data_IF_413717181741
#
_entry.id   IF_413717181741
#
_cell.length_a   1.000
_cell.length_b   1.000
_cell.length_c   1.000
_cell.angle_alpha   90.00
_cell.angle_beta   90.00
_cell.angle_gamma   90.00
#
_symmetry.space_group_name_H-M   'P 1'
#
loop_
_entity.id
_entity.type
_entity.pdbx_description
1 polymer ?
#
# COMPACT_ATOMS: atom_id res chain seq x y z
N UNK A 1 1.78 9.90 24.73
CA UNK A 1 1.70 10.46 23.11
C UNK A 1 0.48 9.69 22.40
N UNK A 2 0.42 9.89 21.11
CA UNK A 2 -0.54 9.18 20.45
C UNK A 2 0.02 8.50 20.12
N UNK A 3 -0.19 7.12 20.13
CA UNK A 3 0.23 5.84 18.94
C UNK A 3 0.18 6.08 17.40
N UNK A 4 1.52 6.04 16.91
CA UNK A 4 1.75 6.45 15.72
C UNK A 4 2.23 5.25 14.76
N UNK A 5 1.92 4.97 13.77
CA UNK A 5 2.62 3.90 12.68
C UNK A 5 2.56 4.21 11.27
N UNK A 6 4.03 4.13 10.89
CA UNK A 6 3.94 4.55 9.26
C UNK A 6 3.12 3.33 8.34
N UNK A 7 2.57 3.70 7.55
CA UNK A 7 1.47 3.54 6.70
C UNK A 7 1.79 2.94 5.22
N UNK A 8 2.66 3.97 4.56
CA UNK A 8 3.70 4.55 3.82
C UNK A 8 5.09 4.51 3.40
N UNK A 9 5.58 3.33 3.59
CA UNK A 9 6.84 3.08 3.86
C UNK A 9 7.90 2.09 3.05
N UNK A 10 8.62 2.36 1.67
CA UNK A 10 9.27 1.64 0.85
C UNK A 10 10.80 1.30 1.60
N UNK A 11 10.72 -0.39 1.36
CA UNK A 11 11.97 -1.06 1.91
C UNK A 11 13.39 -0.65 0.69
N UNK A 12 14.12 -1.76 0.87
CA UNK A 12 15.19 -2.40 0.28
C UNK A 12 14.17 -2.65 -1.55
N UNK A 13 13.24 -3.56 -1.23
CA UNK A 13 12.53 -3.88 -2.27
C UNK A 13 12.15 -2.70 -3.51
N UNK A 14 11.72 -1.86 -3.34
CA UNK A 14 11.64 -0.70 -3.66
C UNK A 14 12.87 -0.27 -4.82
N UNK A 15 12.60 -1.04 -5.41
CA UNK A 15 14.33 -0.80 -6.18
C UNK A 15 15.10 0.11 -7.10
N UNK A 16 15.85 0.81 -6.69
CA UNK A 16 16.64 2.06 -7.04
C UNK A 16 16.32 3.37 -6.43
N UNK A 17 15.34 3.36 -5.03
CA UNK A 17 14.29 4.41 -4.66
C UNK A 17 14.89 4.11 -3.03
N UNK A 18 14.14 3.21 -2.60
CA UNK A 18 14.09 2.66 -0.86
C UNK A 18 15.49 1.99 -0.15
N UNK A 19 15.79 2.70 0.80
CA UNK A 19 17.18 2.25 1.38
C UNK A 19 16.82 1.15 2.66
N UNK A 20 15.65 1.32 3.06
CA UNK A 20 15.42 0.64 4.52
C UNK A 20 15.53 -0.37 4.53
N UNK A 21 16.28 -1.64 5.63
CA UNK A 21 16.11 -2.92 5.86
C UNK A 21 15.30 -2.92 6.55
N UNK A 22 14.13 -3.87 6.26
CA UNK A 22 12.94 -4.66 7.06
C UNK A 22 13.60 -4.50 8.32
N UNK A 23 14.68 -5.67 8.35
CA UNK A 23 15.09 -5.25 10.20
C UNK A 23 15.45 -4.15 10.97
N UNK A 24 15.74 -2.72 10.31
CA UNK A 24 15.93 -1.77 11.03
C UNK A 24 14.36 -0.96 10.75
N UNK A 25 14.03 -1.49 9.87
CA UNK A 25 12.29 -0.92 10.24
C UNK A 25 11.93 -0.99 11.44
N UNK A 26 11.86 -2.74 11.41
CA UNK A 26 11.27 -3.31 12.45
C UNK A 26 12.02 -2.54 14.42
N UNK A 27 13.32 -2.71 14.14
CA UNK A 27 14.48 -2.00 15.58
C UNK A 27 14.05 -0.40 15.20
N UNK A 28 13.56 0.38 14.47
CA UNK A 28 13.16 1.60 14.74
C UNK A 28 11.88 1.68 15.35
N UNK A 29 10.82 1.01 14.64
CA UNK A 29 9.92 0.60 14.87
C UNK A 29 9.34 0.49 16.69
N UNK A 30 10.58 -0.06 17.06
CA UNK A 30 10.43 -1.15 18.05
C UNK A 30 10.85 0.31 19.02
N UNK A 31 11.70 0.85 18.81
CA UNK A 31 12.79 2.60 19.44
C UNK A 31 11.46 2.95 20.01
N UNK A 32 10.64 3.51 18.97
CA UNK A 32 9.84 4.72 18.77
C UNK A 32 8.35 4.19 19.69
N UNK A 33 8.15 2.58 20.29
CA UNK A 33 7.09 2.50 20.59
C UNK A 33 5.76 2.63 19.29
N UNK A 34 5.98 2.11 18.33
CA UNK A 34 5.06 1.80 17.23
C UNK A 34 4.29 1.01 17.41
N UNK A 35 2.79 0.70 17.50
CA UNK A 35 2.00 -0.56 17.27
C UNK A 35 2.12 -1.15 16.38
N UNK A 36 2.51 -0.81 14.84
CA UNK A 36 2.37 -1.40 14.09
C UNK A 36 3.20 -0.38 12.55
N UNK A 37 3.54 -1.34 12.00
CA UNK A 37 4.13 -0.81 10.82
C UNK A 37 3.42 -1.32 9.16
N UNK A 38 3.75 -0.77 8.17
CA UNK A 38 3.70 -0.98 6.72
C UNK A 38 4.64 -1.74 6.38
N UNK A 39 4.74 -2.04 5.19
CA UNK A 39 5.61 -1.89 4.09
C UNK A 39 4.78 -1.46 2.88
N UNK A 40 5.11 -0.65 1.96
CA UNK A 40 4.31 -0.31 0.63
C UNK A 40 4.80 0.36 -0.68
N UNK A 41 5.79 -0.96 -0.95
CA UNK A 41 6.99 -1.07 -1.91
C UNK A 41 6.47 -0.90 -3.21
N UNK A 42 7.06 -0.21 -3.85
CA UNK A 42 6.56 0.24 -5.80
C UNK A 42 6.21 -0.97 -6.36
N UNK A 43 4.95 -1.26 -6.42
CA UNK A 43 4.34 -1.95 -7.40
C UNK A 43 4.93 -3.40 -7.26
N UNK A 44 4.79 -3.83 -5.93
CA UNK A 44 5.29 -4.92 -5.60
C UNK A 44 5.38 -5.43 -4.13
N UNK A 45 5.44 -6.30 -3.67
CA UNK A 45 5.12 -7.64 -2.47
C UNK A 45 5.96 -8.50 -2.27
N UNK A 46 7.49 -8.08 -2.98
CA UNK A 46 8.37 -9.24 -2.80
C UNK A 46 9.26 -9.17 -1.78
N UNK A 47 8.92 -7.74 -0.69
CA UNK A 47 9.32 -7.80 0.90
C UNK A 47 8.10 -8.93 1.52
N UNK A 48 7.03 -9.49 1.52
CA UNK A 48 6.26 -9.42 2.35
C UNK A 48 6.39 -10.55 3.24
N UNK A 49 6.67 -11.84 2.67
CA UNK A 49 7.16 -12.83 3.63
C UNK A 49 8.56 -12.47 4.71
N UNK A 50 9.57 -11.86 4.10
CA UNK A 50 10.28 -11.15 4.83
C UNK A 50 9.77 -10.41 5.85
N UNK A 51 8.94 -9.38 5.60
CA UNK A 51 8.43 -8.68 6.48
C UNK A 51 7.11 -9.52 7.48
N UNK A 52 6.59 -9.93 7.38
CA UNK A 52 6.38 -10.70 8.54
C UNK A 52 6.73 -11.29 9.38
N UNK A 53 7.59 -12.37 8.39
CA UNK A 53 8.84 -13.41 9.01
C UNK A 53 9.51 -12.75 10.03
N UNK A 54 10.19 -11.66 9.65
CA UNK A 54 10.91 -10.32 11.12
C UNK A 54 10.10 -9.90 11.81
N UNK A 55 8.79 -9.92 11.99
CA UNK A 55 7.49 -9.56 13.13
C UNK A 55 7.84 -10.03 14.11
N UNK A 56 7.40 -11.95 13.84
CA UNK A 56 7.09 -13.06 14.75
C UNK A 56 9.15 -13.21 15.18
N UNK A 57 9.84 -12.94 14.86
CA UNK A 57 11.35 -12.71 15.46
C UNK A 57 11.14 -12.22 17.36
N UNK A 58 10.57 -10.85 17.62
CA UNK A 58 9.71 -10.46 18.38
C UNK A 58 8.58 -10.22 18.77
N UNK A 59 8.56 -11.19 19.98
CA UNK A 59 7.02 -10.99 20.00
C UNK A 59 6.72 -10.93 21.74
N UNK A 60 5.53 -10.73 21.47
CA UNK A 60 4.52 -10.33 23.33
C UNK A 60 4.03 -11.41 23.67
N UNK A 61 3.44 -12.03 24.94
CA UNK A 61 2.43 -12.45 25.71
C UNK A 61 1.23 -11.39 25.41
N UNK A 62 -0.38 -11.42 24.78
CA UNK A 62 -1.10 -10.98 24.81
C UNK A 62 -2.52 -11.65 25.60
N UNK A 63 -2.03 -13.06 26.11
CA UNK A 63 -3.06 -13.81 26.69
C UNK A 63 -2.57 -14.89 26.96
N UNK A 64 -3.38 -16.08 27.33
CA UNK A 64 -3.56 -17.68 27.51
C UNK A 64 -4.49 -17.94 26.92
N UNK A 65 -4.03 -19.40 25.77
CA UNK A 65 -5.63 -20.22 25.32
C UNK A 65 -6.19 -20.83 26.26
N UNK A 66 -6.89 -22.08 25.97
CA UNK A 66 -8.07 -22.28 26.74
C UNK A 66 -7.21 -23.67 27.49
N UNK A 67 -6.14 -23.70 27.26
CA UNK A 67 -5.39 -24.96 27.81
C UNK A 67 -4.07 -24.21 28.62
N UNK A 68 -4.42 -23.22 28.70
CA UNK A 68 -3.38 -22.05 29.71
C UNK A 68 -1.46 -21.90 29.00
N UNK A 69 -2.11 -22.02 27.67
CA UNK A 69 -0.63 -21.93 26.96
C UNK A 69 -0.63 -20.38 26.14
N UNK A 70 0.73 -19.75 26.66
CA UNK A 70 1.04 -18.28 26.32
C UNK A 70 0.46 -17.99 24.71
N UNK A 71 -0.39 -17.32 24.42
CA UNK A 71 -0.95 -16.73 23.13
C UNK A 71 0.43 -15.57 22.95
N UNK A 72 0.80 -15.70 21.52
CA UNK A 72 1.98 -14.65 21.32
C UNK A 72 1.49 -13.54 19.90
N UNK A 73 2.42 -12.66 20.09
CA UNK A 73 1.99 -11.41 19.07
C UNK A 73 3.14 -10.95 19.12
N UNK A 74 4.02 -10.34 17.72
CA UNK A 74 4.72 -9.64 17.30
C UNK A 74 4.33 -8.43 18.49
N UNK A 75 5.63 -7.59 18.91
CA UNK A 75 5.83 -6.14 19.64
C UNK A 75 5.08 -4.98 18.80
N UNK A 76 5.15 -5.75 17.01
CA UNK A 76 4.82 -4.51 16.29
C UNK A 76 4.49 -5.01 15.41
N UNK A 77 2.93 -4.90 15.46
CA UNK A 77 1.95 -5.42 13.85
C UNK A 77 2.55 -5.29 12.28
N UNK A 78 2.67 -6.66 11.98
CA UNK A 78 3.26 -6.45 10.36
C UNK A 78 1.65 -5.95 9.61
N UNK A 79 1.85 -4.47 8.77
CA UNK A 79 0.75 -4.66 7.80
C UNK A 79 1.01 -4.66 6.31
N UNK A 80 0.58 -5.72 5.30
CA UNK A 80 1.47 -5.69 4.25
C UNK A 80 0.53 -4.63 3.10
N UNK A 81 1.12 -4.34 2.35
CA UNK A 81 0.43 -3.23 1.21
C UNK A 81 1.52 -3.30 -0.09
N UNK A 82 1.30 -2.23 -0.71
CA UNK A 82 1.68 -2.15 -2.21
C UNK A 82 1.28 -0.66 -2.37
N UNK A 83 2.46 0.07 -3.01
CA UNK A 83 2.02 1.52 -3.85
C UNK A 83 1.97 0.82 -5.44
N UNK A 84 0.79 1.29 -5.79
CA UNK A 84 0.59 0.53 -7.08
C UNK A 84 0.82 2.07 -8.00
N UNK A 85 0.73 1.65 -9.55
CA UNK A 85 0.69 2.69 -10.35
C UNK A 85 -0.51 2.63 -11.19
N UNK A 86 -1.45 3.68 -10.84
CA UNK A 86 -2.52 3.34 -11.30
C UNK A 86 -2.81 4.55 -12.59
N UNK A 87 -2.90 3.71 -13.43
CA UNK A 87 -3.59 4.53 -15.42
C UNK A 87 -4.84 4.54 -15.43
N UNK A 88 -4.95 4.92 -16.86
CA UNK A 88 -6.34 5.05 -16.91
C UNK A 88 -6.78 3.82 -17.69
N UNK A 89 -5.83 3.10 -18.51
CA UNK A 89 -6.12 1.85 -19.15
C UNK A 89 -4.27 1.28 -19.19
N UNK A 90 -4.33 -0.15 -18.37
CA UNK A 90 -2.73 -0.65 -18.23
C UNK A 90 -2.94 -1.64 -19.92
N UNK A 91 -3.46 -1.29 -20.49
CA UNK A 91 -3.24 -2.52 -21.59
C UNK A 91 -3.08 -1.40 -23.04
N UNK A 92 -2.82 0.29 -22.51
CA UNK A 92 -2.02 1.70 -23.55
C UNK A 92 -0.47 1.04 -23.22
N UNK A 93 0.09 0.72 -24.61
CA UNK A 93 1.72 0.80 -24.46
C UNK A 93 2.26 1.72 -25.34
N UNK A 94 1.77 2.23 -26.07
CA UNK A 94 1.86 3.42 -26.99
C UNK A 94 2.04 4.67 -26.90
N UNK A 95 2.94 5.30 -26.48
CA UNK A 95 2.73 6.55 -25.80
C UNK A 95 3.32 7.85 -26.84
N UNK A 96 2.44 8.85 -26.65
CA UNK A 96 3.14 10.16 -27.47
C UNK A 96 3.62 11.32 -26.95
N UNK A 97 3.64 12.40 -27.67
CA UNK A 97 3.58 13.97 -26.36
C UNK A 97 2.17 14.31 -26.54
N UNK A 98 1.84 13.83 -27.02
CA UNK A 98 -0.03 14.10 -26.60
C UNK A 98 -0.72 13.15 -25.82
N UNK A 99 -0.11 11.90 -26.14
CA UNK A 99 -0.53 10.63 -24.76
C UNK A 99 0.28 10.49 -24.21
N UNK A 100 0.24 10.62 -22.89
CA UNK A 100 1.46 10.68 -21.78
C UNK A 100 0.96 9.37 -20.85
N UNK A 101 1.64 9.18 -20.94
CA UNK A 101 1.65 7.61 -19.84
C UNK A 101 1.35 8.33 -17.80
N UNK A 102 0.61 9.07 -17.65
CA UNK A 102 0.47 9.57 -16.65
C UNK A 102 -0.10 8.35 -15.20
N UNK A 103 1.08 8.07 -14.82
CA UNK A 103 0.96 6.81 -13.14
C UNK A 103 0.27 8.14 -12.00
N UNK A 104 -0.35 7.57 -11.46
CA UNK A 104 -1.03 7.75 -9.85
C UNK A 104 -0.49 6.73 -9.15
N UNK A 105 0.20 7.10 -7.92
CA UNK A 105 0.55 6.60 -6.75
C UNK A 105 -1.13 5.97 -6.05
N UNK A 106 -1.44 4.72 -5.78
CA UNK A 106 -1.74 4.34 -4.57
C UNK A 106 -1.37 3.28 -4.25
N UNK A 107 -1.77 3.74 -2.56
CA UNK A 107 -1.63 2.97 -1.56
C UNK A 107 -2.81 1.84 -1.38
N UNK A 108 -2.63 0.78 -1.25
CA UNK A 108 -3.06 -0.03 -0.86
C UNK A 108 -2.92 -0.91 0.10
N UNK A 109 -3.83 -1.18 1.28
CA UNK A 109 -3.38 -2.35 2.40
C UNK A 109 -3.96 -3.77 2.69
N UNK A 110 -4.06 -4.51 3.56
CA UNK A 110 -4.31 -5.89 3.42
C UNK A 110 -5.13 -5.60 4.93
N UNK A 111 -6.36 -5.33 4.79
CA UNK A 111 -7.47 -5.41 5.96
C UNK A 111 -7.51 -6.98 6.48
N UNK A 112 -7.25 -7.68 5.79
CA UNK A 112 -7.66 -10.16 6.00
C UNK A 112 -7.08 -10.27 4.81
N UNK A 113 -7.16 -11.73 5.13
CA UNK A 113 -6.75 -12.42 4.24
C UNK A 113 -7.33 -12.35 2.56
N UNK A 114 -8.29 -11.83 2.44
CA UNK A 114 -8.80 -11.54 1.67
C UNK A 114 -8.38 -10.85 0.78
N UNK A 115 -7.90 -9.68 1.51
CA UNK A 115 -7.58 -8.39 0.68
C UNK A 115 -5.92 -8.72 0.56
N UNK A 116 -5.41 -9.83 1.50
CA UNK A 116 -4.09 -9.85 0.86
C UNK A 116 -3.83 -10.52 -0.61
N UNK A 117 -5.02 -11.51 -0.32
CA UNK A 117 -5.20 -12.49 -1.58
C UNK A 117 -5.17 -11.35 -2.82
N UNK A 118 -6.21 -10.34 -2.61
CA UNK A 118 -6.47 -9.42 -3.58
C UNK A 118 -5.15 -8.39 -4.49
N UNK A 119 -4.05 -8.04 -3.08
CA UNK A 119 -2.73 -7.50 -3.13
C UNK A 119 -2.16 -8.50 -4.09
N UNK A 120 -2.07 -9.92 -3.66
CA UNK A 120 -1.27 -10.49 -4.94
C UNK A 120 -1.61 -10.60 -6.32
N UNK A 121 -2.92 -10.54 -6.19
CA UNK A 121 -3.71 -10.26 -7.89
C UNK A 121 -3.49 -9.39 -8.57
N UNK A 122 -3.62 -8.08 -7.72
CA UNK A 122 -3.10 -6.57 -8.63
C UNK A 122 -1.67 -6.57 -8.63
N UNK A 123 -1.07 -7.37 -7.90
CA UNK A 123 0.54 -6.77 -8.11
C UNK A 123 0.53 -7.78 -9.12
N UNK A 124 0.15 -8.90 -9.32
CA UNK A 124 0.75 -10.20 -10.43
C UNK A 124 -0.04 -9.51 -11.80
N UNK A 125 -1.22 -8.99 -11.95
CA UNK A 125 -1.82 -8.37 -12.70
C UNK A 125 -1.24 -7.23 -13.51
N UNK A 126 -0.48 -6.35 -12.66
CA UNK A 126 -0.13 -5.05 -13.21
C UNK A 126 1.19 -5.73 -13.85
N UNK A 127 2.49 -6.47 -13.27
CA UNK A 127 3.12 -7.14 -14.13
C UNK A 127 2.82 -8.24 -15.13
N UNK A 128 1.89 -8.71 -15.33
CA UNK A 128 1.80 -9.65 -16.33
C UNK A 128 0.76 -8.79 -17.55
N UNK A 129 -0.37 -7.70 -17.23
CA UNK A 129 -1.06 -7.32 -18.47
C UNK A 129 -0.56 -5.80 -18.90
N UNK A 130 -0.42 -4.67 -17.59
CA UNK A 130 0.13 -3.63 -17.16
C UNK A 130 1.67 -3.26 -16.96
N UNK A 131 2.40 -3.90 -17.77
CA UNK A 131 4.18 -3.65 -17.65
C UNK A 131 4.37 -2.83 -18.77
N UNK A 132 4.98 -1.83 -18.24
CA UNK A 132 5.21 -0.55 -19.26
C UNK A 132 6.75 -0.26 -18.79
N UNK A 133 7.58 -0.52 -19.66
CA UNK A 133 9.36 0.19 -19.42
C UNK A 133 9.11 -0.88 -17.98
N UNK A 134 10.11 0.06 -16.66
CA UNK A 134 9.94 -0.42 -15.42
C UNK A 134 8.44 -0.42 -14.60
N UNK A 135 7.30 0.18 -14.99
CA UNK A 135 6.38 0.12 -14.15
C UNK A 135 5.42 -1.00 -14.14
N UNK A 136 4.65 -1.79 -12.91
CA UNK A 136 3.82 -2.87 -13.23
C UNK A 136 2.63 -1.57 -12.97
N UNK A 137 1.39 -1.39 -14.51
CA UNK A 137 0.43 -0.29 -14.31
C UNK A 137 -0.98 -1.32 -13.77
N UNK A 138 -1.59 -0.71 -12.95
CA UNK A 138 -3.14 -1.39 -12.76
C UNK A 138 -3.77 0.02 -13.23
N UNK A 139 -5.48 -0.31 -13.18
CA UNK A 139 -6.01 0.45 -13.71
C UNK A 139 -7.31 0.37 -12.81
N UNK A 140 -8.48 1.10 -12.66
CA UNK A 140 -9.79 1.37 -12.03
C UNK A 140 -10.30 -0.25 -12.13
N UNK A 141 -10.26 -0.69 -13.23
CA UNK A 141 -11.41 -1.91 -13.64
C UNK A 141 -10.44 -3.34 -12.68
N UNK A 142 -9.23 -3.04 -12.67
CA UNK A 142 -8.56 -4.21 -11.70
C UNK A 142 -9.04 -3.78 -10.28
N UNK A 143 -9.32 -2.27 -9.78
CA UNK A 143 -9.40 -2.16 -8.45
C UNK A 143 -10.58 -2.60 -7.85
N UNK A 144 -11.73 -2.11 -9.01
CA UNK A 144 -13.31 -2.47 -8.64
C UNK A 144 -13.49 -4.35 -8.11
N UNK A 145 -12.32 -5.02 -9.38
CA UNK A 145 -12.71 -6.60 -9.22
C UNK A 145 -11.89 -6.76 -7.76
N UNK A 146 -10.94 -6.32 -7.55
CA UNK A 146 -10.42 -6.88 -6.20
C UNK A 146 -9.85 -5.99 -5.24
N UNK A 147 -11.25 -5.14 -4.97
CA UNK A 147 -11.20 -4.05 -4.09
C UNK A 147 -11.43 -4.63 -2.48
N UNK A 148 -11.84 -6.21 -2.25
CA UNK A 148 -12.75 -6.36 -1.08
C UNK A 148 -11.66 -6.70 -0.32
N UNK A 149 -11.63 -6.43 1.19
CA UNK A 149 -10.62 -6.67 1.91
C UNK A 149 -9.25 -5.94 2.12
N UNK A 150 -9.68 -4.87 1.32
CA UNK A 150 -8.04 -3.83 1.28
C UNK A 150 -8.79 -2.38 1.46
N UNK A 151 -7.87 -1.40 2.26
CA UNK A 151 -8.03 -0.17 2.67
C UNK A 151 -7.37 0.45 1.71
N UNK A 152 -7.78 1.90 1.56
CA UNK A 152 -7.11 2.72 0.36
C UNK A 152 -7.02 3.58 1.49
N UNK A 153 -5.86 4.43 0.82
CA UNK A 153 -5.53 5.92 1.33
C UNK A 153 -5.71 6.47 0.43
N UNK A 154 -5.92 8.27 0.19
CA UNK A 154 -5.29 9.29 -0.05
C UNK A 154 -4.46 9.16 -0.91
N UNK A 155 -3.25 8.24 -0.74
CA UNK A 155 -1.91 8.34 -0.68
C UNK A 155 -0.65 9.44 -0.59
N UNK A 156 0.37 9.73 -1.74
CA UNK A 156 0.88 10.76 -1.63
C UNK A 156 0.72 11.99 -2.51
N UNK A 157 1.57 12.72 -2.84
CA UNK A 157 1.72 13.94 -3.55
C UNK A 157 1.43 13.61 -5.25
N UNK A 158 1.50 12.37 -5.53
CA UNK A 158 2.08 11.80 -6.85
C UNK A 158 0.21 11.20 -6.84
N UNK A 159 -0.39 10.58 -5.99
CA UNK A 159 -1.63 10.39 -6.10
C UNK A 159 -2.76 11.27 -7.16
N UNK A 160 -3.58 10.41 -7.22
CA UNK A 160 -4.60 11.37 -8.66
C UNK A 160 -5.48 12.65 -7.59
N UNK A 161 -6.22 12.67 -6.61
CA UNK A 161 -6.68 13.40 -5.93
C UNK A 161 -5.49 14.55 -5.68
N UNK A 162 -4.67 14.47 -4.87
CA UNK A 162 -3.16 15.70 -4.71
C UNK A 162 -3.02 16.08 -6.06
N UNK A 163 -2.96 15.21 -7.06
CA UNK A 163 -2.36 15.79 -8.58
C UNK A 163 -3.38 16.77 -8.83
N UNK A 164 -4.45 16.23 -8.78
CA UNK A 164 -5.77 17.48 -9.79
C UNK A 164 -6.01 18.69 -8.81
N UNK A 165 -5.40 18.49 -7.27
CA UNK A 165 -5.76 20.12 -6.56
C UNK A 165 -4.86 20.30 -6.89
N UNK A 166 -3.21 19.88 -7.17
CA UNK A 166 -2.21 20.90 -7.47
C UNK A 166 -2.28 21.33 -8.91
N UNK A 167 -3.37 21.02 -9.58
CA UNK A 167 -3.52 21.29 -11.72
C UNK A 167 -5.03 22.67 -11.19
N UNK A 168 -5.56 23.10 -9.38
CA UNK A 168 -6.39 23.51 -9.88
C UNK A 168 -7.62 23.23 -10.16
N UNK A 169 -7.68 21.65 -10.30
CA UNK A 169 -8.95 20.96 -10.93
C UNK A 169 -9.45 20.50 -9.61
N UNK A 170 -10.53 21.48 -9.11
CA UNK A 170 -11.32 21.07 -8.06
C UNK A 170 -12.91 19.93 -9.14
N UNK A 171 -13.19 19.90 -9.29
CA UNK A 171 -13.87 19.13 -9.88
C UNK A 171 -13.56 17.75 -9.80
N UNK A 172 -12.10 17.54 -10.62
CA UNK A 172 -11.91 16.37 -10.73
C UNK A 172 -11.38 16.10 -10.03
N UNK A 173 -10.55 16.53 -9.11
CA UNK A 173 -10.22 16.02 -7.53
C UNK A 173 -11.52 15.59 -6.65
N UNK A 174 -12.54 16.27 -6.92
CA UNK A 174 -14.27 15.73 -6.08
C UNK A 174 -14.27 13.93 -6.37
N UNK A 175 -14.48 14.41 -8.08
CA UNK A 175 -14.87 13.37 -8.92
C UNK A 175 -14.21 12.04 -8.12
N UNK A 176 -12.94 12.20 -8.47
CA UNK A 176 -12.22 11.04 -8.32
C UNK A 176 -12.19 10.88 -6.90
N UNK A 177 -12.04 11.61 -5.78
CA UNK A 177 -12.15 11.13 -4.43
C UNK A 177 -13.31 10.47 -4.11
N UNK A 178 -14.44 10.96 -4.84
CA UNK A 178 -16.01 10.38 -4.22
C UNK A 178 -15.77 8.52 -5.37
N UNK A 179 -15.32 8.40 -6.53
CA UNK A 179 -14.65 7.30 -6.92
C UNK A 179 -14.27 6.36 -5.82
N UNK A 180 -13.24 6.70 -4.86
CA UNK A 180 -12.38 6.34 -4.20
C UNK A 180 -13.65 5.57 -3.03
N UNK A 181 -14.23 6.74 -2.47
CA UNK A 181 -14.75 6.39 -1.57
C UNK A 181 -15.92 5.59 -2.27
N UNK A 182 -16.72 5.68 -3.07
CA UNK A 182 -17.75 4.49 -3.44
C UNK A 182 -17.12 3.12 -3.68
N UNK A 183 -16.12 2.89 -4.07
CA UNK A 183 -15.62 2.12 -3.78
C UNK A 183 -15.04 1.29 -2.22
N UNK A 184 -14.75 1.83 -1.80
CA UNK A 184 -14.24 1.71 -0.18
C UNK A 184 -14.69 1.95 0.82
N UNK A 185 -15.85 2.72 0.65
CA UNK A 185 -16.25 3.20 2.03
C UNK A 185 -15.83 3.75 3.12
N UNK A 186 -16.20 2.56 4.15
CA UNK A 186 -15.46 3.08 5.47
C UNK A 186 -13.99 2.99 5.49
N UNK A 187 -13.63 1.86 4.58
CA UNK A 187 -11.95 1.40 4.62
C UNK A 187 -11.08 2.65 3.40
N UNK A 188 -12.08 3.92 3.24
CA UNK A 188 -10.68 5.07 2.70
C UNK A 188 -10.64 6.09 3.51
N UNK A 189 -8.90 6.09 3.93
CA UNK A 189 -8.71 7.18 4.70
C UNK A 189 -7.96 8.54 3.95
N UNK A 190 -8.04 9.18 4.67
CA UNK A 190 -7.22 10.43 4.67
C UNK A 190 -5.63 10.03 4.95
N UNK A 191 -4.65 10.17 4.07
CA UNK A 191 -3.24 10.18 4.42
C UNK A 191 -2.83 11.77 4.51
N UNK A 192 -1.79 11.88 5.57
CA UNK A 192 -0.90 12.87 5.40
C UNK A 192 0.43 12.41 5.69
N UNK A 193 0.95 12.97 4.52
CA UNK A 193 2.66 12.65 4.25
C UNK A 193 3.29 13.61 4.99
N UNK A 194 4.11 13.49 6.12
CA UNK A 194 5.16 14.34 5.64
C UNK A 194 6.09 14.47 4.50
N UNK A 195 6.41 15.57 4.08
CA UNK A 195 6.79 16.49 3.40
C UNK A 195 8.32 16.60 3.81
#
# INVERSE_FOLDING_TARGET
>A
MPKFSHLHVHTQYSLLDGAASIEGLYEKAIGDNMPAIAITDHGNMFGAFKFVSQAWKKTKVIGKDADGKDILAPIVKPIVGCEFYVVKDRHIKNFTKELKDNRYHQVLLAKNAIGYQNLIKLTSLGYIEGMYSKYPRIDKSLIEKYHEGLIATTCCIGAHVPQAILKSDEAAAEKEFKWWLDIFGEDYYLSLIHI
#
